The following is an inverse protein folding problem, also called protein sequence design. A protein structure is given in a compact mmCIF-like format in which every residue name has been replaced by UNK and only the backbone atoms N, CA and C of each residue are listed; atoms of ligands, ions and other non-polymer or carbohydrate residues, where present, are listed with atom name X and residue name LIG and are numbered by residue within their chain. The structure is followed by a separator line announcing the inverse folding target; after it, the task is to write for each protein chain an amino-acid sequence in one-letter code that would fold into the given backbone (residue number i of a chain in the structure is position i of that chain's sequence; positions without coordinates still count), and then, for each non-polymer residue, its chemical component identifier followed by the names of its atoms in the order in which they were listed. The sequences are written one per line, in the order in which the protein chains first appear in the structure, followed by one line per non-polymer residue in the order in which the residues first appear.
data_IF_640802327639
#
_entry.id   IF_640802327639
#
_cell.length_a   1.000
_cell.length_b   1.000
_cell.length_c   1.000
_cell.angle_alpha   90.00
_cell.angle_beta   90.00
_cell.angle_gamma   90.00
#
_symmetry.space_group_name_H-M   'P 1'
#
loop_
_entity.id
_entity.type
_entity.pdbx_description
1 polymer ?
#
# COMPACT_ATOMS: atom_id res chain seq x y z
N UNK A 1 -3.54 -15.31 -5.15
CA UNK A 1 -2.86 -14.48 -6.04
C UNK A 1 -3.60 -14.22 -7.23
N UNK A 2 -3.50 -15.38 -7.74
CA UNK A 2 -3.58 -15.54 -9.38
C UNK A 2 -5.34 -14.61 -9.49
N UNK A 3 -6.52 -14.28 -8.79
CA UNK A 3 -7.29 -13.72 -8.61
C UNK A 3 -7.67 -12.74 -8.75
N UNK A 4 -5.87 -11.97 -8.41
CA UNK A 4 -5.71 -9.98 -8.71
C UNK A 4 -5.82 -9.77 -10.84
N UNK A 5 -5.31 -11.19 -10.92
CA UNK A 5 -5.59 -10.95 -12.86
C UNK A 5 -6.35 -10.09 -13.35
N UNK A 6 -7.48 -10.72 -13.29
CA UNK A 6 -8.97 -9.85 -14.27
C UNK A 6 -9.22 -8.66 -13.52
N UNK A 7 -9.08 -8.51 -11.88
CA UNK A 7 -9.02 -6.91 -12.09
C UNK A 7 -7.65 -6.21 -11.97
N UNK A 8 -6.72 -6.22 -12.43
CA UNK A 8 -5.70 -6.00 -12.73
C UNK A 8 -5.68 -5.65 -14.06
N UNK A 9 -6.27 -6.19 -15.18
CA UNK A 9 -6.10 -6.49 -16.64
C UNK A 9 -7.61 -5.46 -16.84
N UNK A 10 -8.71 -5.45 -16.13
CA UNK A 10 -9.66 -4.72 -16.76
C UNK A 10 -9.14 -3.17 -16.02
N UNK A 11 -8.60 -2.73 -15.69
CA UNK A 11 -7.80 -1.46 -15.61
C UNK A 11 -7.37 -0.66 -17.01
N UNK A 12 -7.52 0.27 -17.33
CA UNK A 12 -7.31 1.09 -18.44
C UNK A 12 -5.73 1.06 -18.88
N UNK A 13 -4.90 1.52 -17.98
CA UNK A 13 -3.95 1.47 -17.07
C UNK A 13 -3.48 0.36 -15.98
N UNK A 14 -2.40 -0.05 -16.47
CA UNK A 14 -1.76 -1.05 -15.03
C UNK A 14 -1.69 -0.62 -13.87
N UNK A 15 -2.22 -0.65 -13.16
CA UNK A 15 -1.53 -0.40 -11.86
C UNK A 15 0.07 -0.23 -11.69
N UNK A 16 1.24 0.55 -10.81
CA UNK A 16 2.62 0.58 -11.02
C UNK A 16 2.44 -0.29 -9.38
N UNK A 17 3.07 -1.48 -10.00
CA UNK A 17 3.34 -2.71 -8.88
C UNK A 17 4.91 -2.23 -8.75
N UNK A 18 6.04 -1.33 -9.00
CA UNK A 18 7.19 -1.43 -9.03
C UNK A 18 7.92 -2.79 -9.89
N UNK A 19 7.40 -2.92 -10.88
CA UNK A 19 7.68 -3.98 -11.91
C UNK A 19 8.47 -3.58 -13.05
N UNK A 20 9.77 -4.11 -13.74
CA UNK A 20 10.59 -4.03 -14.15
C UNK A 20 9.25 -4.06 -15.64
N UNK A 21 9.16 -2.99 -16.70
CA UNK A 21 8.21 -2.63 -18.00
C UNK A 21 7.95 -4.47 -18.30
N UNK A 22 7.11 -4.73 -19.11
CA UNK A 22 6.53 -5.77 -19.42
C UNK A 22 6.45 -7.18 -18.59
N UNK A 23 7.14 -7.56 -17.22
CA UNK A 23 7.32 -8.47 -16.55
C UNK A 23 5.51 -8.32 -15.83
N UNK A 24 5.17 -9.64 -16.20
CA UNK A 24 3.81 -10.41 -15.58
C UNK A 24 3.53 -10.15 -14.02
N UNK A 25 2.43 -9.49 -13.88
CA UNK A 25 2.48 -8.49 -12.45
C UNK A 25 1.93 -9.48 -11.47
N UNK A 26 1.55 -10.70 -11.71
CA UNK A 26 0.96 -11.80 -10.86
C UNK A 26 2.46 -12.39 -10.49
N UNK A 27 3.48 -12.77 -11.22
CA UNK A 27 4.60 -13.14 -11.40
C UNK A 27 5.26 -12.17 -10.07
N UNK A 28 5.47 -11.18 -10.71
CA UNK A 28 6.54 -9.74 -9.71
C UNK A 28 5.66 -10.02 -8.37
N UNK A 29 4.59 -10.15 -7.81
CA UNK A 29 3.61 -9.83 -6.92
C UNK A 29 3.85 -10.90 -5.83
N UNK A 30 3.99 -12.04 -6.69
CA UNK A 30 4.48 -13.42 -6.00
C UNK A 30 5.99 -13.31 -5.70
N UNK A 31 6.66 -13.10 -6.28
CA UNK A 31 8.18 -12.75 -5.92
C UNK A 31 8.69 -12.11 -4.57
N UNK A 32 7.46 -10.90 -4.36
CA UNK A 32 7.68 -10.22 -3.77
C UNK A 32 7.42 -10.46 -1.86
N UNK A 33 6.94 -11.71 -2.02
CA UNK A 33 6.20 -12.58 -0.87
C UNK A 33 7.03 -13.11 -0.38
N UNK A 34 8.38 -13.61 -1.16
CA UNK A 34 9.11 -14.34 -0.45
C UNK A 34 8.59 -15.90 -0.08
N UNK A 35 6.90 -16.27 0.19
CA UNK A 35 6.39 -17.61 0.04
C UNK A 35 6.28 -18.11 -1.10
N UNK A 36 6.90 -17.58 -2.06
CA UNK A 36 6.67 -18.35 -3.71
C UNK A 36 5.18 -18.40 -4.04
N UNK A 37 3.91 -18.08 -3.65
CA UNK A 37 2.76 -18.45 -3.51
C UNK A 37 1.99 -16.97 -3.46
N UNK A 38 2.68 -16.13 -3.09
CA UNK A 38 1.67 -14.49 -2.37
C UNK A 38 1.00 -14.32 -1.35
N UNK A 39 0.57 -15.16 0.03
CA UNK A 39 -0.38 -15.37 0.21
C UNK A 39 0.22 -14.42 1.71
N UNK A 40 1.49 -14.42 1.85
CA UNK A 40 2.18 -13.59 2.59
C UNK A 40 1.41 -11.54 2.21
N UNK A 41 1.83 -11.54 0.96
CA UNK A 41 1.46 -10.61 0.50
C UNK A 41 0.26 -9.85 0.45
N UNK A 42 -0.48 -11.38 0.23
CA UNK A 42 -2.31 -10.89 -0.01
C UNK A 42 -2.24 -10.46 1.70
N UNK A 43 -2.12 -11.05 2.98
CA UNK A 43 -2.34 -10.77 4.21
C UNK A 43 -1.94 -9.09 4.87
N UNK A 44 -0.29 -8.95 4.13
CA UNK A 44 0.43 -7.50 4.61
C UNK A 44 -0.94 -6.92 3.64
N UNK A 45 -1.09 -6.56 3.08
CA UNK A 45 -2.55 -5.70 1.90
C UNK A 45 -3.37 -5.91 2.74
N UNK A 46 -4.36 -7.00 3.20
CA UNK A 46 -4.92 -7.23 3.74
C UNK A 46 -5.22 -6.07 5.33
N UNK A 47 -4.01 -6.40 5.93
CA UNK A 47 -4.02 -5.55 6.72
C UNK A 47 -3.91 -3.87 6.63
N UNK A 48 -3.32 -3.99 5.58
CA UNK A 48 -3.14 -2.12 5.45
C UNK A 48 -4.29 -1.39 4.69
N UNK A 49 -5.49 -2.48 4.47
CA UNK A 49 -7.04 -2.09 3.85
C UNK A 49 -7.64 -2.09 4.79
N UNK A 50 -8.12 -2.74 6.20
CA UNK A 50 -8.48 -2.41 7.23
C UNK A 50 -8.52 -1.53 7.98
N UNK A 51 -6.90 -0.64 8.05
CA UNK A 51 -6.75 0.35 8.79
C UNK A 51 -7.39 1.87 7.43
N UNK A 52 -7.38 2.95 8.24
CA UNK A 52 -7.57 4.00 7.92
C UNK A 52 -7.06 4.34 6.34
N UNK A 53 -8.03 4.96 5.49
CA UNK A 53 -7.16 5.59 4.38
C UNK A 53 -6.83 7.27 4.53
N UNK A 54 -6.33 7.53 3.81
CA UNK A 54 -6.25 9.14 3.56
C UNK A 54 -6.86 9.12 2.35
N UNK A 55 -8.38 10.03 2.65
CA UNK A 55 -9.29 10.44 1.15
C UNK A 55 -8.54 11.27 0.48
N UNK A 56 -8.85 11.52 -0.30
CA UNK A 56 -8.25 12.99 -1.37
C UNK A 56 -8.85 14.40 -0.84
N UNK A 57 -8.37 15.52 -1.05
CA UNK A 57 -9.24 16.65 -1.12
C UNK A 57 -10.65 16.74 -1.84
N UNK A 58 -11.43 17.80 -1.34
CA UNK A 58 -12.52 17.74 -1.89
C UNK A 58 -12.71 18.84 -2.97
N UNK A 59 -13.15 18.15 -4.21
CA UNK A 59 -13.24 18.32 -5.46
C UNK A 59 -11.67 18.27 -5.82
N UNK A 60 -10.80 17.52 -5.88
CA UNK A 60 -9.66 16.91 -6.77
C UNK A 60 -10.73 15.77 -7.45
N UNK A 61 -10.12 16.45 -8.71
CA UNK A 61 -10.62 15.27 -9.91
C UNK A 61 -9.85 14.10 -10.49
N UNK A 62 -8.64 14.11 -10.08
CA UNK A 62 -7.73 13.12 -9.97
C UNK A 62 -7.20 12.80 -8.62
N UNK A 63 -7.99 12.50 -7.58
CA UNK A 63 -7.60 12.45 -6.51
C UNK A 63 -7.73 10.46 -6.19
N UNK A 64 -6.49 10.77 -5.33
CA UNK A 64 -6.14 9.01 -4.87
C UNK A 64 -6.65 8.99 -3.29
N UNK A 65 -7.58 7.76 -3.21
CA UNK A 65 -7.57 7.39 -1.29
C UNK A 65 -6.00 6.32 -1.49
N UNK A 66 -5.38 6.43 -0.04
CA UNK A 66 -4.27 5.86 0.00
C UNK A 66 -4.31 5.23 1.23
N UNK A 67 -3.69 4.29 1.36
CA UNK A 67 -3.58 2.70 1.97
C UNK A 67 -2.24 2.74 2.61
N UNK A 68 -2.35 2.69 3.94
CA UNK A 68 -2.57 3.16 4.86
C UNK A 68 -2.60 4.82 4.89
N UNK A 69 -3.31 5.35 5.77
CA UNK A 69 -3.51 6.97 6.04
C UNK A 69 -2.00 7.38 6.46
N UNK A 70 -1.14 6.55 7.55
CA UNK A 70 0.17 6.74 7.28
C UNK A 70 1.10 6.75 6.39
N UNK A 71 0.91 6.38 4.89
CA UNK A 71 1.55 6.07 4.47
C UNK A 71 2.07 7.99 3.82
N UNK A 72 1.37 8.50 4.07
CA UNK A 72 1.84 10.35 3.44
C UNK A 72 2.11 10.74 4.43
N UNK A 73 2.00 10.20 5.77
CA UNK A 73 2.23 11.04 7.10
C UNK A 73 4.01 11.10 7.64
N UNK A 74 3.83 12.22 8.25
CA UNK A 74 5.13 12.50 9.21
C UNK A 74 5.14 11.74 10.67
N UNK A 75 5.97 10.54 10.12
CA UNK A 75 6.20 9.48 11.30
C UNK A 75 7.18 10.07 12.45
N UNK A 76 7.15 11.43 12.12
CA UNK A 76 8.90 12.02 13.14
C UNK A 76 7.97 13.02 14.02
N UNK A 77 6.67 13.25 13.53
CA UNK A 77 5.62 14.30 14.65
C UNK A 77 4.47 13.64 14.02
N UNK A 78 3.93 12.69 15.09
CA UNK A 78 2.92 11.84 15.02
C UNK A 78 1.74 12.29 16.60
N UNK A 79 0.46 12.37 15.49
CA UNK A 79 -0.37 12.41 17.02
C UNK A 79 -0.62 11.27 18.20
N UNK A 80 -0.89 11.22 18.81
CA UNK A 80 -1.27 9.65 19.30
C UNK A 80 -2.58 9.11 18.80
N UNK A 81 -3.20 9.54 18.10
CA UNK A 81 -3.92 8.58 17.26
C UNK A 81 -3.20 8.26 16.20
N UNK A 82 -2.27 8.42 15.79
CA UNK A 82 -1.25 8.06 14.05
C UNK A 82 -0.26 6.94 15.58
N UNK A 83 0.37 7.27 16.68
CA UNK A 83 0.60 6.15 16.83
C UNK A 83 0.33 4.78 17.34
N UNK A 84 -1.44 5.20 17.98
CA UNK A 84 -1.85 4.25 17.68
C UNK A 84 -2.12 3.51 16.75
N UNK A 85 -2.54 3.87 15.55
CA UNK A 85 -2.50 3.28 14.05
C UNK A 85 -1.07 2.46 13.68
N UNK A 86 -0.23 2.92 13.32
CA UNK A 86 1.13 2.76 13.62
C UNK A 86 1.16 1.31 14.30
N UNK A 87 1.62 1.11 15.84
CA UNK A 87 1.41 -0.25 16.43
C UNK A 87 0.40 -0.82 16.14
N UNK A 88 -0.40 -0.95 15.89
CA UNK A 88 -1.32 -1.62 14.87
C UNK A 88 -0.72 -2.58 14.06
N UNK A 89 -0.40 -1.96 13.09
CA UNK A 89 0.07 -1.98 11.47
C UNK A 89 1.59 -2.76 11.55
N UNK A 90 2.31 -2.50 12.11
CA UNK A 90 3.91 -2.37 12.58
C UNK A 90 3.99 -3.75 13.98
N UNK A 91 5.44 -4.20 14.53
CA UNK A 91 5.84 -4.46 14.98
C UNK A 91 6.42 -3.99 15.65
N UNK A 92 6.96 -3.80 16.98
CA UNK A 92 7.56 -1.94 17.85
C UNK A 92 8.76 -2.15 17.32
N UNK A 93 9.60 -2.82 16.59
CA UNK A 93 10.94 -2.85 15.60
C UNK A 93 10.59 -1.93 14.52
N UNK A 94 9.38 -2.59 13.80
CA UNK A 94 9.52 -1.97 12.58
C UNK A 94 9.12 -0.22 13.10
N UNK A 95 8.24 -0.06 14.05
CA UNK A 95 7.33 1.00 14.19
C UNK A 95 8.52 2.24 14.74
N UNK A 96 10.00 1.32 15.52
CA UNK A 96 10.82 2.62 16.11
C UNK A 96 11.81 3.02 14.72
N UNK A 97 11.84 1.53 13.79
CA UNK A 97 12.65 2.10 12.13
C UNK A 97 12.05 3.03 11.59
N UNK A 98 10.99 3.32 11.29
CA UNK A 98 9.89 4.25 10.72
C UNK A 98 9.28 5.23 11.37
N UNK A 99 9.86 5.75 12.51
CA UNK A 99 9.81 6.83 13.37
C UNK A 99 10.82 7.44 13.27
N UNK A 100 12.18 6.62 13.32
CA UNK A 100 13.69 7.13 13.19
C UNK A 100 13.83 7.60 11.68
N UNK A 101 12.92 6.95 10.96
CA UNK A 101 13.23 7.42 9.50
C UNK A 101 12.26 8.96 8.74
N UNK A 102 11.23 8.82 9.96
CA UNK A 102 10.33 9.74 9.46
C UNK A 102 9.27 9.70 8.81
N UNK A 103 8.84 8.64 8.26
CA UNK A 103 8.40 8.01 7.18
C UNK A 103 7.83 6.62 7.12
N UNK A 104 6.63 6.14 6.57
CA UNK A 104 5.74 4.74 6.02
C UNK A 104 7.51 3.95 5.47
N UNK A 105 7.42 3.15 5.28
CA UNK A 105 8.25 2.60 4.64
C UNK A 105 7.97 0.82 4.60
N UNK A 106 6.32 0.65 5.07
CA UNK A 106 5.94 -0.28 4.48
C UNK A 106 4.75 -0.26 3.46
N UNK A 107 4.02 -1.40 2.62
CA UNK A 107 3.03 -1.28 1.70
C UNK A 107 1.83 -0.46 1.65
N UNK A 108 1.97 0.39 0.64
CA UNK A 108 1.14 1.59 -0.27
C UNK A 108 0.27 1.00 -1.11
N UNK A 109 -0.86 1.39 -1.24
CA UNK A 109 -1.74 1.06 -2.17
C UNK A 109 -2.52 2.52 -2.50
N UNK A 110 -2.87 2.57 -3.53
CA UNK A 110 -3.69 4.14 -4.16
C UNK A 110 -4.85 3.85 -4.73
N UNK A 111 -5.54 4.24 -4.71
CA UNK A 111 -6.94 3.78 -5.79
C UNK A 111 -7.45 5.03 -6.08
N UNK A 112 -8.06 5.03 -7.37
CA UNK A 112 -8.57 6.44 -7.85
C UNK A 112 -10.47 6.22 -7.00
N UNK A 113 -10.64 7.73 -7.66
CA UNK A 113 -12.47 7.42 -7.14
C UNK A 113 -13.18 6.38 -7.94
N UNK A 114 -13.27 6.34 -9.17
CA UNK A 114 -13.76 5.33 -10.06
C UNK A 114 -13.09 4.07 -9.75
N UNK A 115 -12.32 3.43 -8.41
CA UNK A 115 -12.03 2.30 -8.14
C UNK A 115 -10.76 1.86 -8.54
N UNK A 116 -10.14 2.38 -9.83
CA UNK A 116 -8.97 2.15 -10.88
C UNK A 116 -8.23 1.84 -9.58
N UNK A 117 -7.40 0.92 -9.77
CA UNK A 117 -5.60 0.83 -8.54
C UNK A 117 -4.74 1.81 -9.75
N UNK A 118 -3.82 2.39 -8.74
CA UNK A 118 -2.65 3.20 -9.64
C UNK A 118 -1.48 2.67 -8.99
N UNK A 119 -1.47 2.25 -7.62
CA UNK A 119 -0.30 1.63 -7.17
C UNK A 119 -0.28 0.80 -6.53
N UNK A 120 0.70 -0.51 -6.14
CA UNK A 120 0.91 -1.58 -4.81
C UNK A 120 2.14 -1.23 -5.12
N UNK A 121 3.05 -0.42 -3.98
CA UNK A 121 4.54 -1.21 -4.01
C UNK A 121 4.54 -0.94 -2.15
N UNK A 122 5.81 -0.99 -2.11
CA UNK A 122 6.65 -0.66 -1.06
C UNK A 122 6.96 0.74 -0.88
N UNK A 123 6.78 1.28 0.29
CA UNK A 123 7.12 2.80 0.06
C UNK A 123 8.51 3.00 0.59
N UNK A 124 9.76 3.44 -0.38
CA UNK A 124 10.97 3.61 -0.48
C UNK A 124 11.85 4.76 0.33
#
# INVERSE_FOLDING_TARGET
MEALRTPIEWNELKPDFGAANGRDPIVHLKSLSGDGTGARLLTEIEVILQAECKAPAEGAKDGLFVWPRLADARLDRMSPEDETLLSRLTSPEEADAMRSAGRWTGWRLAIGRDGTWHSLKKSE
#
